data_IF_548719893568
#
_entry.id   IF_548719893568
#
_cell.length_a   1.000
_cell.length_b   1.000
_cell.length_c   1.000
_cell.angle_alpha   90.00
_cell.angle_beta   90.00
_cell.angle_gamma   90.00
#
_symmetry.space_group_name_H-M   'P 1'
#
loop_
_entity.id
_entity.type
_entity.pdbx_description
1 polymer ?
#
# COMPACT_ATOMS: atom_id res chain seq x y z
N UNK A 1 -20.18 -24.04 -21.86
CA UNK A 1 -19.34 -24.60 -21.36
C UNK A 1 -18.90 -24.30 -20.04
N UNK A 2 -19.55 -25.43 -18.75
CA UNK A 2 -19.32 -25.29 -17.63
C UNK A 2 -18.54 -25.94 -17.12
N UNK A 3 -18.12 -24.12 -16.25
CA UNK A 3 -17.09 -24.25 -15.26
C UNK A 3 -17.09 -25.13 -13.52
N UNK A 4 -17.69 -26.45 -14.09
CA UNK A 4 -18.32 -27.11 -13.38
C UNK A 4 -17.84 -28.74 -12.37
N UNK A 5 -16.41 -28.84 -12.57
CA UNK A 5 -15.54 -29.83 -12.24
C UNK A 5 -13.75 -29.66 -11.34
N UNK A 6 -14.05 -28.31 -11.65
CA UNK A 6 -12.83 -27.85 -10.17
C UNK A 6 -13.27 -27.38 -9.28
N UNK A 7 -13.22 -28.35 -8.10
CA UNK A 7 -13.53 -27.97 -6.71
C UNK A 7 -12.38 -27.34 -5.97
N UNK A 8 -12.49 -25.85 -6.88
CA UNK A 8 -11.88 -24.68 -6.04
C UNK A 8 -11.90 -24.66 -4.88
N UNK A 9 -11.38 -25.33 -3.56
CA UNK A 9 -11.29 -24.80 -2.66
C UNK A 9 -11.87 -23.97 -2.37
N UNK A 10 -13.01 -23.35 -1.73
CA UNK A 10 -13.52 -21.75 -1.92
C UNK A 10 -12.89 -20.73 -0.82
N UNK A 11 -11.72 -21.02 -0.65
CA UNK A 11 -10.98 -20.50 0.73
C UNK A 11 -10.08 -19.59 0.08
N UNK A 12 -9.72 -19.67 -1.21
CA UNK A 12 -8.36 -19.15 -1.13
C UNK A 12 -8.47 -17.52 -1.96
N UNK A 13 -10.02 -17.71 -2.30
CA UNK A 13 -10.32 -16.31 -3.00
C UNK A 13 -11.75 -16.22 -3.35
N UNK A 14 -12.49 -16.16 -1.77
CA UNK A 14 -13.65 -15.99 -1.08
C UNK A 14 -14.25 -14.78 -1.45
N UNK A 15 -13.20 -13.23 -1.63
CA UNK A 15 -13.92 -12.13 -2.04
C UNK A 15 -12.48 -11.68 -3.17
N UNK A 16 -12.63 -10.35 -4.09
CA UNK A 16 -11.75 -10.09 -4.79
C UNK A 16 -10.49 -9.45 -4.15
N UNK A 17 -9.30 -9.90 -4.54
CA UNK A 17 -8.45 -10.05 -3.73
C UNK A 17 -7.72 -8.43 -3.69
N UNK A 18 -7.08 -7.38 -3.02
CA UNK A 18 -6.61 -6.15 -2.77
C UNK A 18 -4.98 -6.70 -3.15
N UNK A 19 -5.05 -6.09 -4.00
CA UNK A 19 -3.34 -6.03 -4.96
C UNK A 19 -2.69 -4.27 -5.64
N UNK A 20 -1.77 -4.03 -5.00
CA UNK A 20 -1.23 -3.01 -5.57
C UNK A 20 -1.46 -2.86 -7.05
N UNK A 21 -1.45 -1.97 -7.90
CA UNK A 21 -1.42 -1.29 -9.59
C UNK A 21 -0.02 -2.33 -10.17
N UNK A 22 0.56 -1.80 -9.24
CA UNK A 22 2.57 -2.73 -10.08
C UNK A 22 2.29 -3.90 -9.64
N UNK A 23 1.45 -4.81 -9.23
CA UNK A 23 1.28 -5.99 -8.99
C UNK A 23 0.01 -6.73 -9.76
N UNK A 24 -0.81 -5.64 -11.17
CA UNK A 24 -1.97 -6.31 -11.64
C UNK A 24 -1.66 -7.61 -12.07
N UNK A 25 -0.39 -7.82 -12.72
CA UNK A 25 -0.19 -9.44 -13.62
C UNK A 25 0.68 -9.96 -12.90
N UNK A 26 0.90 -9.95 -11.65
CA UNK A 26 1.40 -11.25 -10.81
C UNK A 26 0.48 -12.30 -10.41
N UNK A 27 1.38 -13.55 -10.23
CA UNK A 27 0.07 -14.44 -9.95
C UNK A 27 -0.12 -14.18 -8.48
N UNK A 28 -1.22 -14.38 -7.89
CA UNK A 28 -2.15 -13.69 -6.35
C UNK A 28 -1.64 -15.19 -5.43
N UNK A 29 -1.35 -15.18 -4.52
CA UNK A 29 -0.82 -16.08 -3.64
C UNK A 29 -1.19 -15.60 -1.98
N UNK A 30 -2.61 -16.14 -1.32
CA UNK A 30 -2.37 -15.93 -0.35
C UNK A 30 -2.11 -16.48 1.15
N UNK A 31 -1.36 -16.28 1.76
CA UNK A 31 -1.10 -17.00 2.75
C UNK A 31 -1.83 -16.71 4.44
N UNK A 32 -2.50 -15.50 4.44
CA UNK A 32 -3.16 -15.53 5.45
C UNK A 32 -4.50 -14.69 4.79
N UNK A 33 -5.83 -14.36 5.75
CA UNK A 33 -6.68 -13.97 5.00
C UNK A 33 -7.57 -12.63 5.77
N UNK A 34 -7.55 -11.86 5.25
CA UNK A 34 -8.01 -10.40 6.01
C UNK A 34 -6.92 -9.48 6.98
N UNK A 35 -7.17 -9.15 8.24
CA UNK A 35 -6.57 -7.47 8.26
C UNK A 35 -5.97 -8.50 9.86
N UNK A 36 -5.29 -8.41 10.35
CA UNK A 36 -4.78 -9.03 12.11
C UNK A 36 -5.21 -7.51 12.82
N UNK A 37 -5.27 -6.35 11.99
CA UNK A 37 -5.63 -5.36 13.11
C UNK A 37 -6.42 -4.76 12.56
N UNK A 38 -7.38 -4.89 11.58
CA UNK A 38 -8.74 -4.62 11.13
C UNK A 38 -9.49 -3.15 11.70
N UNK A 39 -8.65 -1.64 12.34
CA UNK A 39 -9.47 -1.07 12.95
C UNK A 39 -9.34 0.38 12.51
N UNK A 40 -8.47 0.37 11.43
CA UNK A 40 -8.10 1.58 10.78
C UNK A 40 -9.75 2.22 10.54
N UNK A 41 -10.06 3.47 10.33
CA UNK A 41 -11.19 4.38 10.45
C UNK A 41 -11.41 4.70 8.89
N UNK A 42 -10.59 4.55 8.33
CA UNK A 42 -10.46 4.86 6.86
C UNK A 42 -10.56 3.58 5.79
N UNK A 43 -10.55 2.53 6.73
CA UNK A 43 -9.72 1.35 5.29
C UNK A 43 -11.61 0.24 5.70
N UNK A 44 -12.25 -0.10 4.90
CA UNK A 44 -13.23 -0.81 4.64
C UNK A 44 -12.95 -2.31 3.97
N UNK A 45 -11.80 -2.23 3.68
CA UNK A 45 -11.69 -3.71 2.90
C UNK A 45 -11.53 -5.30 3.66
N UNK A 46 -11.28 -5.42 4.56
CA UNK A 46 -11.43 -6.37 5.56
C UNK A 46 -12.66 -6.28 6.86
N UNK A 47 -13.59 -5.48 6.75
CA UNK A 47 -14.35 -5.39 8.11
C UNK A 47 -15.23 -6.65 8.44
N UNK A 48 -15.56 -7.24 6.93
CA UNK A 48 -16.47 -8.22 7.23
C UNK A 48 -15.83 -9.58 7.21
N UNK A 49 -14.57 -9.34 7.15
CA UNK A 49 -13.40 -10.53 6.99
C UNK A 49 -12.99 -11.38 8.50
N UNK A 50 -12.89 -12.07 8.86
CA UNK A 50 -12.32 -13.09 9.93
C UNK A 50 -10.70 -13.17 9.68
N UNK A 51 -9.93 -12.36 10.43
CA UNK A 51 -8.07 -12.92 9.79
C UNK A 51 -8.19 -14.42 10.77
N UNK A 52 -6.79 -14.91 9.63
CA UNK A 52 -6.71 -16.07 9.71
C UNK A 52 -5.13 -16.49 9.16
N UNK A 53 -4.09 -17.23 9.71
CA UNK A 53 -3.23 -17.61 8.85
C UNK A 53 -3.35 -18.89 8.25
N UNK A 54 -3.23 -18.96 7.10
CA UNK A 54 -3.28 -20.34 6.48
C UNK A 54 -2.74 -21.43 6.69
N UNK A 55 -3.11 -22.91 6.31
CA UNK A 55 -2.20 -23.83 6.55
C UNK A 55 -1.24 -23.81 5.62
N UNK A 56 0.13 -24.27 5.64
CA UNK A 56 0.85 -24.74 4.75
C UNK A 56 0.35 -25.78 3.62
N UNK A 57 0.23 -26.68 4.08
CA UNK A 57 -0.26 -27.89 2.48
C UNK A 57 -1.45 -27.14 1.95
N UNK A 58 -2.52 -25.88 2.64
CA UNK A 58 -3.55 -25.20 1.57
C UNK A 58 -2.70 -24.35 1.04
N UNK A 59 -1.65 -23.35 1.14
CA UNK A 59 -0.84 -23.18 0.60
C UNK A 59 -0.04 -23.64 -0.31
N UNK A 60 0.72 -24.82 -0.37
CA UNK A 60 1.42 -25.54 -0.82
C UNK A 60 0.44 -26.07 -2.66
N UNK A 61 -1.22 -27.12 -2.07
CA UNK A 61 -1.78 -26.95 -2.95
C UNK A 61 -2.22 -25.93 -3.88
N UNK A 62 -2.54 -24.42 -3.26
CA UNK A 62 -2.52 -23.51 -4.32
C UNK A 62 -1.60 -23.40 -5.52
N UNK A 63 0.03 -23.38 -4.58
CA UNK A 63 0.73 -22.81 -5.55
C UNK A 63 0.98 -24.24 -6.53
N UNK A 64 0.97 -25.49 -6.42
CA UNK A 64 0.50 -26.78 -7.28
C UNK A 64 -0.44 -26.47 -8.05
N UNK A 65 -1.70 -26.15 -7.92
CA UNK A 65 -3.04 -25.58 -8.68
C UNK A 65 -2.42 -24.14 -10.10
N UNK A 66 -1.48 -23.78 -9.31
CA UNK A 66 -1.07 -22.43 -10.37
C UNK A 66 -0.04 -23.15 -11.01
N UNK A 67 0.66 -23.86 -10.89
CA UNK A 67 1.77 -24.53 -11.48
C UNK A 67 1.35 -25.17 -13.11
N UNK A 68 0.04 -26.11 -12.69
CA UNK A 68 -0.95 -26.60 -13.52
C UNK A 68 -1.84 -25.93 -14.36
N UNK A 69 -2.32 -24.87 -14.34
CA UNK A 69 -3.11 -23.59 -14.81
C UNK A 69 -1.90 -22.62 -15.69
N UNK A 70 -0.56 -22.52 -15.15
CA UNK A 70 -0.25 -21.62 -15.87
C UNK A 70 1.21 -21.65 -16.39
N UNK A 71 1.53 -23.28 -15.86
CA UNK A 71 2.93 -23.57 -16.52
C UNK A 71 3.81 -22.90 -16.11
N UNK A 72 5.34 -22.68 -16.37
CA UNK A 72 6.29 -22.02 -16.25
C UNK A 72 6.44 -20.58 -16.49
N UNK A 73 5.02 -20.08 -16.82
CA UNK A 73 4.59 -18.32 -17.42
C UNK A 73 4.63 -17.45 -16.08
N UNK A 74 4.76 -18.18 -14.90
CA UNK A 74 4.79 -17.43 -13.51
C UNK A 74 6.30 -16.60 -14.04
N UNK A 75 6.01 -15.31 -14.14
CA UNK A 75 7.24 -14.67 -13.38
C UNK A 75 7.05 -13.83 -12.51
N UNK A 76 6.19 -13.65 -11.54
CA UNK A 76 6.31 -12.51 -10.53
C UNK A 76 4.91 -12.86 -10.30
N UNK A 77 4.92 -12.87 -8.52
CA UNK A 77 3.74 -13.16 -7.46
C UNK A 77 3.67 -12.21 -6.30
N UNK A 78 2.53 -12.09 -6.03
CA UNK A 78 2.34 -11.06 -5.14
C UNK A 78 1.58 -11.82 -4.07
N UNK A 79 1.92 -11.68 -2.80
CA UNK A 79 1.69 -12.76 -1.32
C UNK A 79 0.54 -11.97 -1.00
N UNK A 80 -0.81 -12.33 -0.71
CA UNK A 80 -1.64 -11.52 0.18
C UNK A 80 -1.94 -11.95 1.27
N UNK A 81 -2.76 -11.60 2.26
CA UNK A 81 -3.12 -10.36 2.04
C UNK A 81 -3.05 -9.28 2.80
N UNK A 82 -3.37 -8.77 3.92
CA UNK A 82 -2.50 -7.08 4.15
C UNK A 82 -1.35 -7.66 4.98
N UNK A 83 -1.27 -9.16 5.68
CA UNK A 83 0.37 -9.01 5.82
C UNK A 83 0.82 -10.02 6.24
N UNK A 84 1.55 -10.61 5.01
CA UNK A 84 1.76 -12.12 5.47
C UNK A 84 3.07 -11.81 6.18
N UNK A 85 4.05 -10.79 6.16
CA UNK A 85 4.91 -11.04 7.69
C UNK A 85 4.70 -11.44 8.95
N UNK A 86 3.36 -11.96 9.17
CA UNK A 86 3.09 -11.61 10.29
C UNK A 86 3.00 -13.95 10.82
N UNK A 87 3.18 -14.33 9.48
CA UNK A 87 3.19 -15.70 9.34
C UNK A 87 4.95 -16.09 10.02
N UNK A 88 4.85 -17.21 10.72
CA UNK A 88 5.97 -17.84 11.46
C UNK A 88 7.34 -17.37 10.17
N UNK A 89 8.54 -17.45 10.40
CA UNK A 89 9.47 -17.54 9.60
C UNK A 89 9.79 -18.66 9.10
N UNK A 90 9.78 -19.35 9.68
CA UNK A 90 9.74 -20.86 8.90
C UNK A 90 8.93 -21.19 7.93
N UNK A 91 8.01 -20.89 8.06
CA UNK A 91 6.28 -21.72 7.06
C UNK A 91 6.49 -20.54 6.09
N UNK A 92 7.01 -18.99 6.16
CA UNK A 92 6.65 -18.50 5.30
C UNK A 92 8.22 -18.51 4.04
N UNK A 93 9.14 -19.35 4.60
CA UNK A 93 10.44 -19.69 3.81
C UNK A 93 10.11 -20.81 3.19
N UNK A 94 9.35 -21.97 3.44
CA UNK A 94 9.34 -22.88 2.70
C UNK A 94 8.04 -22.47 1.68
N UNK A 95 7.24 -21.66 1.80
CA UNK A 95 6.05 -20.98 0.91
C UNK A 95 6.85 -20.64 -0.37
N UNK A 96 7.89 -19.58 0.19
CA UNK A 96 8.83 -19.31 -0.81
C UNK A 96 9.76 -20.04 -1.58
N UNK A 97 10.32 -21.05 -1.04
CA UNK A 97 11.07 -22.25 -2.01
C UNK A 97 10.31 -22.97 -2.58
N UNK A 98 8.96 -23.03 -2.21
CA UNK A 98 7.73 -23.59 -2.79
C UNK A 98 7.67 -23.25 -4.10
N UNK A 99 7.33 -21.59 -3.90
CA UNK A 99 7.36 -20.64 -5.37
C UNK A 99 8.51 -21.08 -6.45
N UNK A 100 9.60 -20.81 -5.65
CA UNK A 100 10.71 -20.66 -6.62
C UNK A 100 11.08 -22.38 -7.93
N UNK A 101 10.55 -23.23 -6.50
CA UNK A 101 11.06 -24.76 -7.10
C UNK A 101 9.70 -24.67 -8.42
N UNK A 102 8.91 -24.47 -7.80
CA UNK A 102 7.21 -24.45 -8.91
C UNK A 102 7.69 -23.51 -10.70
N UNK A 103 8.43 -22.36 -9.95
CA UNK A 103 8.44 -21.79 -10.95
C UNK A 103 9.77 -20.87 -11.58
N UNK A 104 10.26 -22.15 -12.27
CA UNK A 104 11.71 -21.53 -12.75
C UNK A 104 12.22 -20.31 -13.48
N UNK A 105 10.73 -19.73 -13.94
CA UNK A 105 11.25 -18.13 -14.35
C UNK A 105 10.86 -17.20 -13.60
N UNK A 106 10.39 -17.24 -12.03
CA UNK A 106 9.96 -16.55 -10.99
C UNK A 106 11.62 -15.42 -10.83
N UNK A 107 10.89 -14.48 -11.17
CA UNK A 107 12.10 -12.91 -11.13
C UNK A 107 11.79 -12.33 -9.50
N UNK A 108 10.40 -11.92 -9.31
CA UNK A 108 10.11 -11.37 -8.10
C UNK A 108 8.86 -12.08 -7.60
N UNK A 109 9.06 -11.99 -5.86
CA UNK A 109 8.05 -11.89 -5.01
C UNK A 109 7.91 -11.10 -4.42
N UNK A 110 6.56 -10.28 -4.41
CA UNK A 110 6.35 -9.05 -3.59
C UNK A 110 5.13 -9.70 -2.11
N UNK A 111 5.02 -8.35 -0.93
CA UNK A 111 3.82 -8.71 -0.05
C UNK A 111 3.85 -7.22 0.09
N UNK A 112 2.53 -7.49 0.83
CA UNK A 112 1.95 -6.61 2.17
C UNK A 112 2.61 -6.95 3.27
N UNK A 113 2.71 -5.58 4.29
CA UNK A 113 3.44 -5.99 5.65
C UNK A 113 3.05 -4.39 6.43
N UNK A 114 2.50 -4.82 7.49
CA UNK A 114 2.08 -3.83 8.34
C UNK A 114 3.48 -3.76 9.34
N UNK A 115 3.79 -1.92 9.64
CA UNK A 115 5.08 -1.68 9.42
C UNK A 115 5.64 -2.11 11.42
N UNK A 116 4.12 -2.40 12.31
CA UNK A 116 4.29 -2.61 13.21
C UNK A 116 4.83 -4.39 13.43
N UNK A 117 4.51 -4.65 12.30
CA UNK A 117 4.84 -6.32 12.45
C UNK A 117 6.69 -6.42 12.31
N UNK A 118 6.74 -5.19 11.15
CA UNK A 118 8.07 -5.08 10.89
C UNK A 118 8.99 -5.13 12.13
N UNK A 119 9.02 -3.65 12.41
CA UNK A 119 9.78 -3.40 13.39
C UNK A 119 9.84 -4.38 14.71
N UNK A 120 8.61 -5.50 15.28
CA UNK A 120 8.70 -6.46 16.36
C UNK A 120 9.18 -7.89 15.60
N UNK A 121 9.61 -7.91 14.07
CA UNK A 121 10.30 -9.37 14.08
C UNK A 121 11.66 -8.99 13.94
N UNK A 122 12.67 -9.94 14.15
CA UNK A 122 13.58 -10.06 14.05
C UNK A 122 14.34 -9.79 13.14
N UNK A 123 15.32 -8.86 12.88
CA UNK A 123 16.21 -8.74 11.62
C UNK A 123 16.78 -9.87 11.20
N UNK A 124 17.16 -10.88 11.96
CA UNK A 124 18.06 -12.43 11.39
C UNK A 124 16.52 -12.84 10.52
N UNK A 125 15.57 -12.98 11.37
CA UNK A 125 14.20 -13.32 10.29
C UNK A 125 13.83 -13.04 9.40
N UNK A 126 13.71 -11.58 8.73
CA UNK A 126 13.76 -10.75 8.16
C UNK A 126 14.85 -11.21 6.79
N UNK A 127 15.96 -10.97 7.52
CA UNK A 127 17.20 -11.66 6.52
C UNK A 127 16.73 -12.93 5.69
N UNK A 128 16.31 -13.67 7.11
CA UNK A 128 16.07 -15.20 6.45
C UNK A 128 15.34 -15.53 4.86
N UNK A 129 14.03 -14.59 5.25
CA UNK A 129 12.75 -13.80 4.17
C UNK A 129 13.61 -13.78 3.26
N UNK A 130 14.42 -12.90 3.28
CA UNK A 130 14.75 -11.80 2.10
C UNK A 130 15.67 -12.93 1.00
N UNK A 131 16.23 -13.64 2.15
CA UNK A 131 17.28 -14.78 1.34
C UNK A 131 16.66 -15.91 0.56
N UNK A 132 15.36 -16.10 0.74
CA UNK A 132 14.33 -17.31 1.01
C UNK A 132 13.49 -16.70 -0.87
N UNK A 133 13.93 -15.36 -0.56
CA UNK A 133 13.41 -14.96 -2.35
C UNK A 133 12.36 -13.81 -2.06
N UNK A 134 11.70 -13.28 -0.95
CA UNK A 134 10.58 -12.64 -0.99
C UNK A 134 10.90 -10.74 -1.39
N UNK A 135 11.22 -10.03 -2.18
CA UNK A 135 12.08 -8.74 -2.70
C UNK A 135 11.56 -7.20 -2.44
N UNK A 136 10.00 -7.16 -2.27
CA UNK A 136 9.84 -5.96 -1.72
C UNK A 136 8.46 -6.41 -0.82
N UNK A 137 8.58 -5.17 -0.25
CA UNK A 137 7.79 -5.29 0.78
C UNK A 137 6.71 -3.89 0.61
N UNK A 138 5.81 -4.15 0.70
CA UNK A 138 4.18 -2.91 0.46
C UNK A 138 3.58 -2.47 1.37
N UNK A 139 3.89 -1.50 2.18
CA UNK A 139 3.37 -0.82 3.58
C UNK A 139 2.88 0.32 3.52
N UNK A 140 1.47 0.38 4.05
CA UNK A 140 0.93 1.72 4.19
C UNK A 140 1.44 2.68 5.70
N UNK A 141 2.41 3.70 5.14
CA UNK A 141 2.68 4.70 5.70
C UNK A 141 1.06 5.50 6.36
N UNK A 142 0.81 5.30 5.29
CA UNK A 142 -1.02 6.59 5.36
C UNK A 142 -0.36 7.95 5.73
N UNK A 143 0.12 8.41 6.81
CA UNK A 143 0.59 9.78 7.35
C UNK A 143 1.74 9.36 8.38
N UNK A 144 2.71 10.24 8.66
CA UNK A 144 4.03 10.31 9.59
C UNK A 144 3.16 11.52 10.46
N UNK A 145 2.10 12.10 10.29
CA UNK A 145 2.04 12.71 11.39
C UNK A 145 1.05 11.45 12.75
N UNK A 146 1.63 11.97 13.82
CA UNK A 146 1.71 11.04 15.38
C UNK A 146 0.23 11.18 15.41
N UNK A 147 -0.91 12.48 15.57
CA UNK A 147 -1.81 12.64 16.34
C UNK A 147 -3.11 12.09 15.38
N UNK A 148 -3.08 12.45 13.81
CA UNK A 148 -3.53 11.51 13.03
C UNK A 148 -3.65 10.36 13.15
N UNK A 149 -1.86 9.70 12.93
CA UNK A 149 -2.16 8.12 13.34
C UNK A 149 -3.27 7.62 14.15
N UNK A 150 -3.03 8.09 15.33
CA UNK A 150 -3.79 7.52 16.04
C UNK A 150 -5.34 7.91 15.99
N UNK A 151 -5.71 9.10 15.15
CA UNK A 151 -7.36 9.54 14.85
C UNK A 151 -7.70 8.38 14.15
N UNK A 152 -7.02 7.76 13.11
CA UNK A 152 -6.95 7.20 11.96
C UNK A 152 -7.11 5.42 12.39
N UNK A 153 -6.46 5.48 13.72
CA UNK A 153 -6.43 4.09 14.45
C UNK A 153 -5.47 3.09 13.71
N UNK A 154 -4.51 3.64 12.85
CA UNK A 154 -3.48 3.25 11.99
C UNK A 154 -2.64 2.15 13.29
N UNK A 155 -2.50 2.01 14.47
CA UNK A 155 -1.72 0.95 14.95
C UNK A 155 -0.39 0.80 15.20
N UNK A 156 0.07 1.92 14.61
CA UNK A 156 2.09 1.85 14.76
C UNK A 156 1.81 3.56 15.35
N UNK A 157 3.40 3.45 15.52
CA UNK A 157 3.67 5.33 15.65
C UNK A 157 4.53 5.98 14.53
N UNK A 158 4.86 7.10 14.62
CA UNK A 158 5.95 7.32 13.53
C UNK A 158 7.66 6.40 13.75
N UNK A 159 7.88 6.20 15.14
CA UNK A 159 9.10 5.49 15.33
C UNK A 159 8.69 4.19 15.02
N UNK A 160 7.55 3.56 14.87
CA UNK A 160 7.49 2.14 15.38
C UNK A 160 7.83 2.01 12.99
N UNK A 161 7.07 3.57 12.11
CA UNK A 161 7.23 2.87 11.07
C UNK A 161 8.83 3.00 10.70
N UNK A 162 9.45 4.25 11.01
CA UNK A 162 11.12 4.45 10.71
C UNK A 162 11.94 3.01 11.42
N UNK A 163 11.73 2.55 12.26
CA UNK A 163 12.16 1.23 12.47
C UNK A 163 11.99 0.19 11.36
N UNK A 164 10.23 -0.38 11.29
CA UNK A 164 9.98 -0.98 10.22
C UNK A 164 11.37 -0.81 8.89
N UNK A 165 10.87 0.47 8.28
CA UNK A 165 11.73 0.79 7.15
C UNK A 165 13.06 0.60 6.74
N UNK A 166 14.12 0.80 8.28
CA UNK A 166 15.30 1.04 8.32
C UNK A 166 15.85 -0.34 8.33
N UNK A 167 15.00 -1.17 9.45
CA UNK A 167 15.15 -2.93 9.56
C UNK A 167 15.08 -3.65 7.99
N UNK A 168 13.80 -3.26 7.57
CA UNK A 168 13.54 -3.87 5.92
C UNK A 168 14.67 -3.50 5.29
N UNK A 169 15.13 -2.32 5.07
CA UNK A 169 16.28 -2.23 4.08
C UNK A 169 17.47 -2.39 4.50
N UNK A 170 17.70 -2.49 5.84
CA UNK A 170 18.94 -3.34 6.35
C UNK A 170 19.11 -4.95 6.33
N UNK A 171 17.61 -5.75 6.44
CA UNK A 171 17.20 -7.24 5.61
C UNK A 171 17.55 -7.13 4.07
N UNK A 172 17.82 -6.17 3.53
CA UNK A 172 17.74 -6.15 1.99
C UNK A 172 16.43 -5.84 1.02
N UNK A 173 15.62 -5.76 1.52
CA UNK A 173 14.32 -5.71 0.94
C UNK A 173 14.03 -4.22 0.01
N UNK A 174 13.28 -4.47 -1.28
CA UNK A 174 12.45 -3.02 -1.31
C UNK A 174 11.72 -2.78 -0.80
N UNK A 175 11.83 -1.30 -0.56
CA UNK A 175 10.98 -0.58 0.78
C UNK A 175 9.89 0.17 0.01
N UNK A 176 8.44 0.05 -0.17
CA UNK A 176 8.13 0.84 -0.61
C UNK A 176 6.25 1.38 0.26
N UNK A 177 6.73 2.43 0.24
CA UNK A 177 5.71 3.24 1.44
C UNK A 177 4.18 4.02 0.35
N UNK A 178 3.15 3.79 0.93
CA UNK A 178 1.99 4.31 0.83
C UNK A 178 1.92 5.31 1.54
N UNK A 179 1.31 6.29 0.93
CA UNK A 179 0.63 7.63 1.35
C UNK A 179 -0.44 8.29 0.83
N UNK A 180 -1.61 8.44 1.71
CA UNK A 180 -2.51 9.03 1.42
C UNK A 180 -3.45 10.38 1.97
N UNK A 181 -2.66 10.84 0.90
CA UNK A 181 -3.20 12.29 0.45
C UNK A 181 -4.76 12.64 0.98
N UNK A 182 -4.69 13.70 1.34
CA UNK A 182 -6.18 14.51 2.27
C UNK A 182 -6.80 13.30 3.19
N UNK A 183 -6.02 12.52 3.71
CA UNK A 183 -6.45 11.88 5.04
C UNK A 183 -6.18 12.69 6.53
N UNK A 184 -5.89 13.92 6.27
CA UNK A 184 -5.97 14.74 7.60
C UNK A 184 -6.96 16.03 7.37
N UNK A 185 -8.15 15.58 6.60
CA UNK A 185 -9.35 16.68 6.33
C UNK A 185 -9.23 17.86 5.86
N UNK A 186 -9.49 19.11 5.79
CA UNK A 186 -9.35 20.21 5.25
C UNK A 186 -8.39 20.90 6.30
N UNK A 187 -8.70 20.30 7.73
CA UNK A 187 -7.92 21.20 8.45
C UNK A 187 -6.15 20.69 8.95
N UNK A 188 -6.08 19.70 8.81
CA UNK A 188 -4.73 19.18 9.14
C UNK A 188 -3.77 18.38 8.05
N UNK A 189 -3.99 18.78 6.57
CA UNK A 189 -2.99 18.61 5.74
C UNK A 189 -1.47 18.97 5.91
N UNK A 190 -1.66 20.49 6.30
CA UNK A 190 0.09 21.01 6.61
C UNK A 190 0.58 19.72 7.91
N UNK A 191 0.07 19.67 8.68
CA UNK A 191 1.00 18.66 9.57
C UNK A 191 1.20 17.28 8.79
N UNK A 192 0.05 17.01 8.29
CA UNK A 192 0.19 15.72 7.73
C UNK A 192 1.46 15.48 6.50
N UNK A 193 1.56 16.50 5.45
CA UNK A 193 2.46 16.70 4.73
C UNK A 193 3.65 16.53 5.41
N UNK A 194 4.32 17.16 6.83
CA UNK A 194 5.29 18.22 7.22
C UNK A 194 5.26 16.10 8.07
N UNK A 195 4.29 15.75 8.82
CA UNK A 195 4.76 15.06 9.54
C UNK A 195 5.40 13.69 8.88
N UNK A 196 4.90 13.34 7.68
CA UNK A 196 4.56 12.98 6.68
C UNK A 196 6.36 12.04 6.06
N UNK A 197 6.70 13.65 5.21
CA UNK A 197 8.13 13.96 5.32
C UNK A 197 8.94 13.67 5.81
N UNK A 198 8.79 14.01 7.38
CA UNK A 198 10.01 13.75 8.19
C UNK A 198 9.94 12.17 8.16
N UNK A 199 8.96 11.29 8.38
CA UNK A 199 9.34 10.14 8.46
C UNK A 199 9.83 9.14 7.27
N UNK A 200 9.65 9.75 6.28
CA UNK A 200 9.76 9.33 4.93
C UNK A 200 11.46 9.75 4.74
N UNK A 201 12.07 11.33 5.19
CA UNK A 201 13.13 11.42 5.24
C UNK A 201 14.48 10.36 6.02
N UNK A 202 13.96 9.99 7.06
CA UNK A 202 14.60 8.81 8.16
C UNK A 202 14.27 7.64 7.52
N UNK A 203 13.48 7.22 7.04
CA UNK A 203 13.45 5.81 6.35
C UNK A 203 14.40 6.04 4.86
N UNK A 204 14.30 6.96 4.35
CA UNK A 204 14.09 7.00 2.27
C UNK A 204 14.55 5.57 1.88
N UNK A 205 12.77 5.71 1.49
CA UNK A 205 12.07 4.44 1.01
C UNK A 205 12.93 4.36 -0.28
N UNK A 206 12.47 3.25 -1.24
CA UNK A 206 12.52 2.87 -2.38
C UNK A 206 11.57 3.79 -3.56
N UNK A 207 10.52 3.42 -3.08
CA UNK A 207 8.98 4.26 -3.63
C UNK A 207 8.51 4.87 -2.73
N UNK A 208 8.05 5.99 -2.84
CA UNK A 208 6.97 6.51 -2.19
C UNK A 208 5.63 6.84 -3.17
N UNK A 209 4.51 5.89 -2.98
CA UNK A 209 3.29 5.87 -3.77
C UNK A 209 2.17 6.87 -3.07
N UNK A 210 2.08 7.68 -3.56
CA UNK A 210 0.79 8.73 -3.72
C UNK A 210 -0.47 7.88 -3.63
N UNK A 211 -1.48 8.28 -2.82
CA UNK A 211 -2.90 8.34 -3.08
C UNK A 211 -3.99 9.09 -2.59
N UNK A 212 -4.83 9.64 -3.13
CA UNK A 212 -5.66 10.80 -2.88
C UNK A 212 -6.60 9.53 -2.03
N UNK A 213 -7.01 10.40 -1.02
CA UNK A 213 -7.98 9.28 0.11
C UNK A 213 -9.39 9.24 -0.39
N UNK A 214 -10.44 8.52 -0.56
CA UNK A 214 -11.37 8.61 -0.84
C UNK A 214 -12.18 7.62 -0.02
N UNK A 215 -12.90 8.76 0.94
CA UNK A 215 -13.70 7.65 1.60
C UNK A 215 -14.74 6.57 1.49
N UNK A 216 -14.53 5.47 1.81
CA UNK A 216 -15.08 3.85 1.58
C UNK A 216 -16.58 3.56 2.65
N UNK A 217 -17.26 3.47 2.08
CA UNK A 217 -18.73 3.02 2.65
C UNK A 217 -18.51 2.05 3.21
N UNK A 218 -19.09 2.21 4.70
CA UNK A 218 -18.65 0.98 5.70
C UNK A 218 -17.34 1.03 6.02
N UNK A 219 -16.42 2.83 6.30
CA UNK A 219 -15.56 2.70 7.10
C UNK A 219 -16.24 3.75 7.85
N UNK A 220 -15.52 4.02 9.31
CA UNK A 220 -15.89 4.74 10.31
C UNK A 220 -15.70 6.25 10.24
N UNK A 221 -14.58 6.66 9.19
CA UNK A 221 -14.55 7.99 8.53
C UNK A 221 -15.09 8.42 7.46
N UNK A 222 -16.07 7.38 6.58
CA UNK A 222 -17.30 7.68 5.70
C UNK A 222 -18.05 8.29 6.67
N UNK A 223 -18.74 7.54 7.97
CA UNK A 223 -19.50 7.70 8.80
C UNK A 223 -19.67 9.71 9.20
N UNK A 224 -17.86 9.30 9.23
CA UNK A 224 -18.16 10.95 10.41
C UNK A 224 -18.00 11.80 9.03
N UNK A 225 -17.74 11.87 7.72
CA UNK A 225 -17.68 12.55 6.83
C UNK A 225 -19.40 13.08 6.32
N UNK A 226 -20.37 11.85 6.25
CA UNK A 226 -21.68 12.15 6.27
C UNK A 226 -22.03 12.53 7.83
N UNK A 227 -21.94 12.39 8.64
CA UNK A 227 -22.27 13.60 10.19
C UNK A 227 -21.50 15.03 9.87
N UNK A 228 -20.77 15.46 9.10
CA UNK A 228 -20.05 16.36 8.95
C UNK A 228 -18.45 16.47 10.59
N UNK A 229 -18.41 15.40 10.56
CA UNK A 229 -17.13 15.30 11.37
C UNK A 229 -15.95 15.29 10.94
N UNK A 230 -15.98 14.72 9.86
CA UNK A 230 -14.49 15.28 8.88
C UNK A 230 -15.03 15.71 7.51
N UNK A 231 -13.87 16.54 7.22
CA UNK A 231 -14.30 17.50 5.63
C UNK A 231 -12.93 17.22 5.06
N UNK A 232 -13.59 17.23 3.57
CA UNK A 232 -12.70 16.19 2.66
C UNK A 232 -12.14 17.29 2.30
N UNK A 233 -10.98 17.38 1.94
CA UNK A 233 -10.08 18.84 1.35
C UNK A 233 -10.61 18.78 0.22
N UNK A 234 -10.27 20.14 -0.48
CA UNK A 234 -10.09 21.03 -1.46
C UNK A 234 -9.64 20.12 -2.64
N UNK A 235 -9.63 19.91 -3.68
CA UNK A 235 -8.54 19.76 -4.80
C UNK A 235 -7.70 20.28 -4.53
N UNK A 236 -7.55 21.83 -4.25
CA UNK A 236 -6.86 22.75 -3.97
C UNK A 236 -5.68 22.49 -2.89
N UNK A 237 -6.54 22.29 -1.41
CA UNK A 237 -5.60 21.99 -0.48
C UNK A 237 -4.97 20.29 -0.88
N UNK A 238 -5.23 19.50 -1.53
CA UNK A 238 -4.76 18.27 -2.12
C UNK A 238 -3.63 18.70 -2.63
N UNK A 239 -3.76 19.51 -3.63
CA UNK A 239 -2.19 20.09 -4.78
C UNK A 239 -1.31 20.10 -3.23
N UNK A 240 -1.69 21.48 -2.93
CA UNK A 240 -0.74 22.23 -1.69
C UNK A 240 -0.14 21.42 -0.95
N UNK A 241 -1.21 20.30 -0.39
CA UNK A 241 -0.54 18.92 0.83
C UNK A 241 0.53 18.51 -0.16
N UNK A 242 0.51 18.15 -1.73
CA UNK A 242 1.67 17.03 -2.42
C UNK A 242 2.61 18.18 -2.86
N UNK A 243 2.17 19.40 -2.79
CA UNK A 243 3.06 20.55 -3.32
C UNK A 243 4.52 20.29 -1.93
N UNK A 244 3.97 20.61 -0.45
CA UNK A 244 4.23 20.65 0.98
C UNK A 244 5.35 19.20 0.72
N UNK A 245 4.64 18.36 0.61
CA UNK A 245 5.14 17.27 1.29
C UNK A 245 6.69 16.95 -0.14
N UNK A 246 6.71 17.16 -1.21
CA UNK A 246 7.27 17.35 -2.07
C UNK A 246 8.52 17.98 -1.48
N UNK A 247 8.67 19.52 -1.46
CA UNK A 247 9.19 20.66 -0.90
C UNK A 247 9.95 20.07 0.23
N UNK A 248 9.52 19.05 1.41
CA UNK A 248 10.06 18.67 2.77
C UNK A 248 10.68 17.39 2.10
N UNK A 249 10.73 16.71 1.70
CA UNK A 249 11.38 15.63 0.89
C UNK A 249 12.95 15.52 0.62
N UNK A 250 13.72 14.99 1.66
CA UNK A 250 15.16 14.94 1.01
C UNK A 250 15.35 13.33 1.22
N UNK A 251 15.12 12.61 0.15
CA UNK A 251 14.98 11.41 -0.25
C UNK A 251 14.98 10.71 -1.66
N UNK A 252 16.29 9.84 -1.67
CA UNK A 252 16.63 9.11 -2.83
C UNK A 252 15.48 8.28 -3.74
N UNK A 253 14.10 8.82 -3.56
CA UNK A 253 13.53 7.74 -3.73
C UNK A 253 12.54 7.84 -5.20
N UNK A 254 11.67 6.65 -5.78
CA UNK A 254 10.79 6.89 -6.88
C UNK A 254 9.54 7.33 -6.51
N UNK A 255 9.11 8.68 -6.71
CA UNK A 255 7.87 8.74 -6.25
C UNK A 255 7.06 8.64 -7.29
N UNK A 256 5.48 8.11 -7.10
CA UNK A 256 4.86 7.90 -8.10
C UNK A 256 3.39 7.89 -7.34
N UNK A 257 2.70 8.69 -8.59
CA UNK A 257 1.25 9.22 -8.16
C UNK A 257 0.40 8.83 -9.38
N UNK A 258 0.47 7.34 -9.55
CA UNK A 258 0.14 6.59 -10.50
C UNK A 258 -1.44 5.90 -10.52
N UNK A 259 -2.10 6.66 -9.31
CA UNK A 259 -2.96 5.76 -9.13
C UNK A 259 -4.19 6.79 -9.49
N UNK A 260 -5.61 6.18 -10.03
CA UNK A 260 -6.63 7.28 -10.67
C UNK A 260 -7.12 7.57 -10.01
N UNK A 261 -7.22 7.57 -8.35
CA UNK A 261 -7.49 8.91 -7.47
C UNK A 261 -6.96 10.10 -7.41
N UNK A 262 -5.63 10.02 -7.95
CA UNK A 262 -5.43 11.38 -8.13
C UNK A 262 -5.34 12.16 -8.67
N UNK A 263 -5.67 13.67 -8.39
CA UNK A 263 -5.43 14.69 -8.70
C UNK A 263 -4.47 14.60 -10.06
N UNK A 264 -3.23 14.69 -10.15
CA UNK A 264 -1.94 14.77 -11.06
C UNK A 264 -1.56 13.61 -11.23
N UNK A 265 -0.68 12.71 -12.40
CA UNK A 265 0.06 11.79 -12.67
C UNK A 265 1.13 12.26 -12.36
N UNK A 266 1.68 12.50 -11.15
CA UNK A 266 3.05 13.10 -10.74
C UNK A 266 4.01 11.67 -10.64
N UNK A 267 5.18 11.47 -11.90
CA UNK A 267 6.27 10.73 -11.43
C UNK A 267 7.77 11.15 -11.67
N UNK A 268 9.01 11.17 -10.94
CA UNK A 268 10.26 11.37 -10.71
C UNK A 268 10.87 10.64 -9.56
N UNK A 269 12.07 10.62 -10.53
CA UNK A 269 13.15 9.94 -9.38
C UNK A 269 13.42 11.06 -8.48
N UNK A 270 13.70 11.54 -7.01
CA UNK A 270 14.03 12.23 -6.17
C UNK A 270 15.58 12.14 -5.95
N UNK A 271 16.28 13.05 -5.89
CA UNK A 271 15.80 14.95 -5.43
C UNK A 271 15.74 15.11 -7.51
N UNK A 272 16.02 14.21 -8.19
CA UNK A 272 16.19 15.03 -9.44
C UNK A 272 15.39 15.89 -10.39
N UNK A 273 14.27 15.66 -10.23
CA UNK A 273 13.01 15.48 -10.46
C UNK A 273 11.96 16.50 -10.00
N UNK A 274 12.63 16.69 -8.91
CA UNK A 274 11.40 17.36 -7.78
C UNK A 274 10.78 18.57 -8.28
N UNK A 275 11.98 19.58 -8.63
CA UNK A 275 11.10 20.85 -9.04
C UNK A 275 10.37 20.87 -10.45
N UNK A 276 10.32 19.58 -11.17
CA UNK A 276 9.42 19.59 -12.56
C UNK A 276 8.17 19.21 -11.92
N UNK A 277 8.09 18.35 -11.28
CA UNK A 277 6.66 18.43 -10.36
C UNK A 277 6.09 19.05 -9.53
N UNK A 278 7.23 19.79 -9.04
CA UNK A 278 6.19 21.07 -8.11
C UNK A 278 5.87 21.88 -9.32
N UNK A 279 6.36 22.02 -10.40
CA UNK A 279 6.53 22.98 -11.51
C UNK A 279 4.67 22.29 -11.94
N UNK A 280 4.68 21.22 -11.89
CA UNK A 280 3.47 20.48 -12.58
C UNK A 280 2.46 20.80 -11.56
N UNK A 281 2.41 20.71 -10.11
CA UNK A 281 1.36 21.43 -9.63
C UNK A 281 1.04 23.17 -9.53
N UNK A 282 2.10 23.60 -9.35
CA UNK A 282 1.82 25.44 -9.31
C UNK A 282 1.15 25.57 -10.67
N UNK A 283 1.23 25.04 -12.05
CA UNK A 283 0.31 24.87 -13.42
C UNK A 283 -1.04 24.47 -12.76
N UNK A 284 -1.24 23.44 -12.19
CA UNK A 284 -2.61 22.88 -12.26
C UNK A 284 -3.36 23.72 -10.70
N UNK A 285 -2.78 24.59 -9.95
CA UNK A 285 -2.87 25.41 -9.12
C UNK A 285 -3.56 26.85 -9.66
N UNK A 286 -2.69 27.35 -10.36
CA UNK A 286 -3.16 27.99 -11.06
C UNK A 286 -4.79 28.00 -11.98
N UNK A 287 -4.30 27.03 -12.76
CA UNK A 287 -5.43 26.28 -13.73
C UNK A 287 -7.01 26.07 -12.66
N UNK A 288 -6.79 26.10 -11.54
CA UNK A 288 -8.22 25.94 -11.09
C UNK A 288 -8.51 27.17 -10.57
N UNK A 289 -7.87 28.63 -10.47
CA UNK A 289 -8.26 29.60 -10.72
C UNK A 289 -8.88 30.28 -11.39
N UNK A 290 -8.83 29.98 -12.55
CA UNK A 290 -9.01 30.40 -14.21
C UNK A 290 -9.98 29.50 -14.79
N UNK A 291 -10.43 28.21 -14.51
CA UNK A 291 -11.07 27.43 -15.24
C UNK A 291 -12.14 26.26 -13.93
N UNK A 292 -13.57 26.56 -13.84
CA UNK A 292 -14.30 25.92 -13.35
C UNK A 292 -14.17 24.55 -14.09
N UNK A 293 -14.42 24.13 -15.37
CA UNK A 293 -14.51 22.65 -15.72
C UNK A 293 -13.64 22.17 -14.94
N UNK A 294 -11.99 22.17 -14.80
CA UNK A 294 -10.63 21.62 -14.60
C UNK A 294 -11.26 21.45 -13.14
N UNK A 295 -11.69 22.31 -12.11
CA UNK A 295 -12.74 22.33 -10.84
C UNK A 295 -13.28 21.26 -10.81
N UNK A 296 -14.41 21.38 -11.59
CA UNK A 296 -15.92 19.79 -11.43
C UNK A 296 -14.57 18.96 -12.13
N UNK A 297 -13.61 18.22 -12.88
CA UNK A 297 -13.37 17.21 -13.10
C UNK A 297 -12.63 16.62 -12.06
N UNK A 298 -11.81 17.38 -11.66
CA UNK A 298 -10.61 17.53 -9.92
C UNK A 298 -11.89 16.63 -8.92
N UNK A 299 -13.12 17.67 -8.56
CA UNK A 299 -13.95 17.41 -7.92
C UNK A 299 -14.47 15.60 -8.17
N UNK A 300 -15.30 15.83 -9.61
CA UNK A 300 -15.53 14.38 -10.47
C UNK A 300 -14.17 13.15 -9.88
N UNK A 301 -13.14 13.09 -9.98
CA UNK A 301 -12.38 12.16 -9.37
C UNK A 301 -12.49 11.98 -8.03
N UNK A 302 -12.68 12.68 -6.72
CA UNK A 302 -12.74 12.40 -5.93
C UNK A 302 -14.17 11.43 -5.33
N UNK A 303 -14.88 11.78 -6.09
CA UNK A 303 -16.07 10.66 -5.68
C UNK A 303 -16.35 8.83 -6.57
N UNK A 304 -14.98 9.00 -6.87
CA UNK A 304 -14.70 7.55 -7.67
C UNK A 304 -14.56 6.97 -6.97
N UNK A 305 -15.75 6.08 -6.26
CA UNK A 305 -15.34 5.22 -5.32
C UNK A 305 -15.29 3.18 -6.10
N UNK A 306 -15.53 3.16 -7.29
CA UNK A 306 -15.05 1.75 -7.59
C UNK A 306 -13.84 2.17 -8.52
N UNK A 307 -12.56 1.44 -7.79
CA UNK A 307 -11.71 1.50 -8.75
C UNK A 307 -11.31 -0.28 -8.61
#
# INVERSE_FOLDING_TARGET
MTLGRFGLRRRSYDFPPFRPPSEANSLLLRVTRGCPWNRCSFCSMYKTVKFEIRDLEEIKSDIEMAKELYGDRVGTVFIGDSNSLIVKTEVLVQVLNSLYASFPHLERVTSYARAKTLAKKPLVDLEKIRQAGLTRLHVGLETGDRDLLKEIEKGATPEEMVEAGRKSKKAGFEYSLYVLLGIGGEEKWESHAKGTAEVLNQIDPHFIRVRTFIPQPNSPLYEAMEEGRFHMPSPETILKETKLLLEELHVNSQFLSDHISNLLPLHGKLPGDKEKMIQMIDEALRGLGEDDGLREEMEMRRKLTNL
#
